data_IF_598801357194
#
_entry.id   IF_598801357194
#
_cell.length_a   1.000
_cell.length_b   1.000
_cell.length_c   1.000
_cell.angle_alpha   90.00
_cell.angle_beta   90.00
_cell.angle_gamma   90.00
#
_symmetry.space_group_name_H-M   'P 1'
#
loop_
_entity.id
_entity.type
_entity.pdbx_description
1 polymer ?
#
# COMPACT_ATOMS: atom_id res chain seq x y z
N UNK A 1 3.81 -5.41 -21.30
CA UNK A 1 2.79 -5.42 -20.32
C UNK A 1 1.84 -6.45 -20.05
N UNK A 2 0.59 -5.99 -21.21
CA UNK A 2 -0.42 -6.80 -21.18
C UNK A 2 -0.60 -7.96 -21.94
N UNK A 3 0.79 -8.50 -22.62
CA UNK A 3 0.82 -10.01 -22.93
C UNK A 3 0.79 -11.13 -21.68
N UNK A 4 0.91 -10.99 -20.78
CA UNK A 4 0.56 -11.43 -19.82
C UNK A 4 -0.56 -11.93 -18.71
N UNK A 5 -1.98 -11.05 -19.38
CA UNK A 5 -3.09 -11.42 -18.87
C UNK A 5 -3.79 -12.52 -19.73
N UNK A 6 -2.89 -13.49 -20.73
CA UNK A 6 -3.97 -14.89 -21.02
C UNK A 6 -4.09 -15.52 -20.06
N UNK A 7 -5.53 -15.51 -19.70
CA UNK A 7 -6.01 -16.34 -18.70
C UNK A 7 -7.43 -15.35 -17.47
N UNK A 8 -7.22 -14.21 -18.20
CA UNK A 8 -8.33 -13.38 -17.73
C UNK A 8 -9.62 -12.93 -18.39
N UNK A 9 -9.48 -14.29 -19.44
CA UNK A 9 -11.04 -14.86 -20.13
C UNK A 9 -12.59 -14.59 -18.93
N UNK A 10 -12.41 -14.85 -17.09
CA UNK A 10 -13.20 -14.93 -16.59
C UNK A 10 -13.31 -13.38 -15.78
N UNK A 11 -12.62 -12.43 -16.13
CA UNK A 11 -12.90 -10.79 -15.62
C UNK A 11 -13.69 -10.47 -16.87
N UNK A 12 -15.08 -9.94 -16.74
CA UNK A 12 -15.51 -8.80 -17.33
C UNK A 12 -14.82 -7.83 -17.03
N UNK A 13 -14.34 -7.18 -17.84
CA UNK A 13 -13.63 -5.88 -17.73
C UNK A 13 -14.36 -4.64 -18.86
N UNK A 14 -14.94 -3.75 -18.11
CA UNK A 14 -15.62 -2.92 -18.50
C UNK A 14 -15.14 -1.46 -18.71
N UNK A 15 -14.13 -1.32 -18.00
CA UNK A 15 -13.28 -0.25 -17.53
C UNK A 15 -12.02 -0.38 -17.64
N UNK A 16 -11.10 0.35 -18.38
CA UNK A 16 -9.74 0.23 -18.14
C UNK A 16 -9.28 1.74 -17.27
N UNK A 17 -8.50 1.87 -16.27
CA UNK A 17 -8.24 3.62 -15.72
C UNK A 17 -6.54 3.80 -16.20
N UNK A 18 -5.98 5.18 -16.59
CA UNK A 18 -4.56 4.95 -16.87
C UNK A 18 -4.70 6.22 -16.48
N UNK A 19 -3.50 6.83 -15.25
CA UNK A 19 -3.11 8.13 -15.17
C UNK A 19 -3.29 9.15 -16.27
N UNK A 20 -2.52 8.97 -17.57
CA UNK A 20 -2.13 9.79 -18.40
C UNK A 20 -2.37 9.44 -20.11
N UNK A 21 -3.39 9.79 -21.11
CA UNK A 21 -3.33 8.46 -22.01
C UNK A 21 -1.85 9.47 -23.30
N UNK A 22 -1.43 10.40 -23.40
CA UNK A 22 0.11 10.27 -23.46
C UNK A 22 1.22 9.45 -23.49
N UNK A 23 0.70 9.12 -22.27
CA UNK A 23 1.63 7.78 -21.73
C UNK A 23 1.41 6.50 -22.44
N UNK A 24 0.07 6.37 -21.96
CA UNK A 24 -0.50 4.74 -21.93
C UNK A 24 -1.10 4.62 -23.40
N UNK A 25 -1.70 5.50 -24.25
CA UNK A 25 -2.82 5.13 -24.74
C UNK A 25 -2.18 4.63 -26.15
N UNK A 26 -1.16 4.36 -26.44
CA UNK A 26 -0.18 3.39 -27.35
C UNK A 26 -0.36 1.63 -26.98
N UNK A 27 -0.19 1.72 -25.72
CA UNK A 27 -0.37 0.36 -24.82
C UNK A 27 -1.82 -0.17 -24.87
N UNK A 28 -2.61 0.81 -25.24
CA UNK A 28 -3.97 0.01 -25.16
C UNK A 28 -4.56 0.21 -26.67
N UNK A 29 -3.97 0.93 -27.84
CA UNK A 29 -4.13 0.93 -29.27
C UNK A 29 -4.40 -0.66 -29.50
N UNK A 30 -3.89 -1.40 -28.98
CA UNK A 30 -3.23 -3.21 -29.51
C UNK A 30 -4.48 -3.44 -28.89
N UNK A 31 -5.04 -3.13 -28.37
CA UNK A 31 -6.01 -3.99 -27.07
C UNK A 31 -7.32 -4.50 -27.34
N UNK A 32 -7.50 -5.05 -28.08
CA UNK A 32 -9.18 -5.65 -28.64
C UNK A 32 -9.93 -5.79 -27.44
N UNK A 33 -10.46 -4.28 -27.40
CA UNK A 33 -11.27 -4.51 -25.92
C UNK A 33 -12.46 -3.46 -25.72
N UNK A 34 -13.65 -3.88 -25.91
CA UNK A 34 -14.74 -2.79 -26.09
C UNK A 34 -14.80 -2.28 -23.92
N UNK A 35 -13.68 -2.35 -23.37
CA UNK A 35 -13.90 -1.65 -22.54
C UNK A 35 -13.80 -0.30 -22.46
N UNK A 36 -14.32 0.58 -21.65
CA UNK A 36 -14.15 2.01 -21.88
C UNK A 36 -12.41 2.57 -20.89
N UNK A 37 -12.11 3.22 -21.87
CA UNK A 37 -10.75 3.83 -20.90
C UNK A 37 -11.12 4.97 -20.93
N UNK A 38 -10.26 5.09 -19.56
CA UNK A 38 -10.35 6.35 -18.99
C UNK A 38 -8.94 6.51 -18.36
N UNK A 39 -8.93 8.24 -18.62
CA UNK A 39 -7.95 8.94 -18.08
C UNK A 39 -8.04 10.05 -17.23
N UNK A 40 -7.34 10.35 -16.13
CA UNK A 40 -6.97 11.65 -15.18
C UNK A 40 -6.63 12.42 -16.13
N UNK A 41 -5.15 12.18 -17.14
CA UNK A 41 -5.35 13.65 -17.55
C UNK A 41 -4.91 12.96 -19.41
N UNK A 42 -5.46 14.16 -20.31
CA UNK A 42 -4.72 14.37 -21.47
C UNK A 42 -5.94 13.09 -22.11
N UNK A 43 -6.93 12.66 -21.68
CA UNK A 43 -7.96 11.85 -22.39
C UNK A 43 -8.38 11.86 -24.11
N UNK A 44 -8.05 13.25 -24.56
CA UNK A 44 -8.43 13.62 -25.77
C UNK A 44 -7.22 13.00 -26.56
N UNK A 45 -5.85 12.47 -26.68
CA UNK A 45 -5.10 12.01 -26.96
C UNK A 45 -5.20 10.48 -27.02
N UNK A 46 -6.27 10.30 -26.48
CA UNK A 46 -6.80 8.93 -27.14
C UNK A 46 -8.70 8.48 -27.14
N UNK A 47 -8.35 8.42 -28.77
CA UNK A 47 -9.76 8.32 -29.41
C UNK A 47 -11.09 7.95 -28.05
N UNK A 48 -12.31 8.23 -28.18
CA UNK A 48 -13.02 7.13 -27.84
C UNK A 48 -13.08 7.13 -26.38
N UNK A 49 -11.88 7.92 -25.59
CA UNK A 49 -11.48 8.10 -24.18
C UNK A 49 -12.33 8.54 -23.12
N UNK A 50 -12.84 8.44 -21.94
CA UNK A 50 -13.37 9.09 -20.66
C UNK A 50 -12.61 9.76 -20.23
N UNK A 51 -13.08 11.39 -20.04
CA UNK A 51 -11.74 11.80 -18.69
C UNK A 51 -12.30 10.95 -17.40
N UNK A 52 -11.45 11.35 -16.47
CA UNK A 52 -11.35 10.84 -15.36
C UNK A 52 -12.95 11.43 -14.22
N UNK A 53 -13.11 13.33 -14.96
CA UNK A 53 -14.23 13.37 -14.21
C UNK A 53 -15.58 13.44 -14.58
N UNK A 54 -15.61 12.49 -15.87
CA UNK A 54 -16.87 12.11 -16.34
C UNK A 54 -17.38 11.15 -15.40
N UNK A 55 -16.76 10.22 -15.21
CA UNK A 55 -16.78 9.09 -13.21
C UNK A 55 -17.45 10.51 -12.20
N UNK A 56 -16.84 11.27 -11.75
CA UNK A 56 -17.06 11.70 -10.76
C UNK A 56 -18.35 12.92 -10.95
N UNK A 57 -18.90 12.55 -12.14
CA UNK A 57 -20.18 13.19 -12.36
C UNK A 57 -21.43 12.62 -12.08
N UNK A 58 -20.83 11.20 -12.03
CA UNK A 58 -22.13 10.19 -11.66
C UNK A 58 -22.88 10.52 -10.36
N UNK A 59 -24.07 10.02 -10.57
CA UNK A 59 -24.85 9.93 -9.05
C UNK A 59 -25.01 8.06 -8.63
N UNK A 60 -25.00 7.83 -7.34
CA UNK A 60 -25.56 6.94 -6.96
C UNK A 60 -26.74 6.64 -6.97
N UNK A 61 -27.03 5.44 -7.78
CA UNK A 61 -28.47 4.74 -7.84
C UNK A 61 -28.61 3.33 -6.52
N UNK A 62 -29.64 3.43 -6.49
CA UNK A 62 -30.52 2.34 -6.48
C UNK A 62 -29.76 1.11 -6.64
N UNK A 63 -29.11 0.96 -7.83
CA UNK A 63 -28.69 -0.57 -8.20
C UNK A 63 -26.92 -0.80 -7.59
N UNK A 64 -26.91 0.12 -7.11
CA UNK A 64 -25.33 0.64 -6.55
C UNK A 64 -25.41 -0.38 -5.30
N UNK A 65 -26.38 0.58 -4.55
CA UNK A 65 -26.65 -0.02 -3.10
C UNK A 65 -27.10 -1.40 -3.16
N UNK A 66 -28.16 -1.94 -4.15
CA UNK A 66 -28.21 -3.02 -3.73
C UNK A 66 -26.78 -4.16 -4.41
N UNK A 67 -26.29 -3.68 -5.43
CA UNK A 67 -24.32 -4.41 -6.04
C UNK A 67 -24.12 -4.87 -4.38
N UNK A 68 -23.59 -3.32 -3.54
CA UNK A 68 -23.50 -3.45 -2.67
C UNK A 68 -23.81 -4.61 -1.12
N UNK A 69 -24.80 -4.02 -1.20
CA UNK A 69 -25.18 -5.40 -0.48
C UNK A 69 -25.30 -6.80 -0.89
N UNK A 70 -25.07 -6.90 -2.12
CA UNK A 70 -25.31 -8.47 -2.55
C UNK A 70 -23.75 -9.08 -2.57
N UNK A 71 -22.77 -8.37 -1.49
CA UNK A 71 -21.48 -8.88 -1.13
C UNK A 71 -21.47 -9.35 -0.83
N UNK A 72 -20.87 -10.97 -1.20
CA UNK A 72 -20.46 -11.97 -0.24
C UNK A 72 -18.87 -11.81 -0.13
N UNK A 73 -18.85 -12.53 1.34
CA UNK A 73 -17.42 -12.31 2.07
C UNK A 73 -16.66 -13.08 0.86
N UNK A 74 -16.83 -14.29 0.46
CA UNK A 74 -15.94 -14.87 -0.44
C UNK A 74 -15.88 -14.66 -1.72
N UNK A 75 -16.38 -13.46 -2.49
CA UNK A 75 -16.14 -12.77 -3.87
C UNK A 75 -15.05 -11.94 -4.10
N UNK A 76 -15.02 -11.90 -5.11
CA UNK A 76 -13.09 -11.49 -5.15
C UNK A 76 -13.46 -10.05 -5.57
N UNK A 77 -12.13 -9.39 -4.48
CA UNK A 77 -12.59 -8.17 -4.45
C UNK A 77 -11.24 -7.23 -5.29
N UNK A 78 -10.78 -8.02 -5.47
CA UNK A 78 -9.34 -7.85 -6.13
C UNK A 78 -8.62 -8.38 -6.98
N UNK A 79 -7.92 -8.66 -8.00
CA UNK A 79 -6.80 -9.53 -8.56
C UNK A 79 -5.33 -8.67 -8.18
N UNK A 80 -4.07 -9.13 -8.03
CA UNK A 80 -3.05 -8.49 -7.59
C UNK A 80 -2.25 -9.05 -8.50
N UNK A 81 -1.54 -8.71 -9.43
CA UNK A 81 -0.32 -9.19 -10.29
C UNK A 81 0.96 -9.50 -9.46
N UNK A 82 1.68 -10.02 -9.09
CA UNK A 82 3.37 -11.02 -8.95
C UNK A 82 4.17 -10.59 -9.96
N UNK A 83 4.85 -9.81 -9.90
CA UNK A 83 6.78 -9.77 -10.30
C UNK A 83 7.10 -11.20 -10.52
N UNK A 84 6.91 -11.68 -11.13
CA UNK A 84 7.13 -13.73 -11.65
C UNK A 84 8.60 -13.64 -11.61
N UNK A 85 9.48 -14.23 -10.40
CA UNK A 85 10.66 -14.88 -10.56
C UNK A 85 10.90 -15.74 -11.42
N UNK A 86 9.99 -15.87 -13.46
CA UNK A 86 9.61 -17.10 -13.94
C UNK A 86 9.81 -15.96 -15.00
N UNK A 87 9.65 -14.63 -14.97
CA UNK A 87 9.08 -13.70 -16.13
C UNK A 87 7.80 -13.40 -16.76
N UNK A 88 7.14 -14.32 -16.24
CA UNK A 88 5.15 -13.76 -16.36
C UNK A 88 4.13 -13.67 -15.12
N UNK A 89 3.62 -12.97 -14.82
CA UNK A 89 3.12 -12.31 -13.44
C UNK A 89 2.30 -13.16 -13.39
N UNK A 90 1.68 -13.42 -12.25
CA UNK A 90 0.65 -14.68 -11.48
C UNK A 90 -0.38 -13.59 -10.85
N UNK A 91 -1.28 -14.24 -11.51
CA UNK A 91 -3.00 -13.27 -10.83
C UNK A 91 -2.79 -14.07 -9.51
N UNK A 92 -3.07 -13.30 -7.85
CA UNK A 92 -3.46 -13.11 -7.36
C UNK A 92 -5.04 -13.02 -6.98
N UNK A 93 -6.34 -13.71 -6.37
CA UNK A 93 -6.94 -13.28 -6.30
C UNK A 93 -7.13 -13.31 -4.98
N UNK A 94 -7.56 -11.96 -4.37
CA UNK A 94 -8.03 -11.34 -3.17
C UNK A 94 -9.50 -11.02 -3.23
N UNK A 95 -10.12 -11.94 -2.19
CA UNK A 95 -11.70 -12.23 -1.63
C UNK A 95 -11.46 -10.59 -0.62
N UNK A 96 -12.95 -10.40 -0.38
CA UNK A 96 -13.42 -9.73 0.80
C UNK A 96 -12.87 -10.10 2.03
N UNK A 97 -13.44 -11.59 2.49
CA UNK A 97 -13.35 -11.97 3.50
C UNK A 97 -11.40 -11.83 4.02
N UNK A 98 -10.61 -12.23 2.67
CA UNK A 98 -8.98 -12.39 2.92
C UNK A 98 -8.45 -10.82 3.57
N UNK A 99 -9.26 -9.48 2.66
CA UNK A 99 -8.99 -8.37 3.41
C UNK A 99 -9.44 -7.85 4.33
N UNK A 100 -11.05 -7.87 5.02
CA UNK A 100 -11.39 -8.21 6.13
C UNK A 100 -10.69 -8.80 7.40
N UNK A 101 -10.27 -9.99 7.36
CA UNK A 101 -9.45 -10.76 7.64
C UNK A 101 -8.10 -10.19 8.33
N UNK A 102 -7.37 -9.51 7.49
CA UNK A 102 -6.29 -9.03 7.60
C UNK A 102 -6.28 -8.19 9.00
N UNK A 103 -7.05 -7.13 8.50
CA UNK A 103 -7.68 -5.82 9.00
C UNK A 103 -7.79 -6.46 10.73
N UNK A 104 -8.54 -7.50 10.64
CA UNK A 104 -9.06 -7.98 11.71
C UNK A 104 -7.63 -8.82 12.72
N UNK A 105 -6.81 -9.00 12.15
CA UNK A 105 -5.48 -9.87 12.41
C UNK A 105 -4.58 -8.78 12.57
N UNK A 106 -4.50 -7.44 12.20
CA UNK A 106 -3.52 -6.07 12.81
C UNK A 106 -4.45 -5.65 14.02
N UNK A 107 -5.80 -5.64 13.98
CA UNK A 107 -6.80 -5.25 15.53
C UNK A 107 -6.07 -5.81 16.53
N UNK A 108 -5.98 -7.19 16.82
CA UNK A 108 -5.52 -8.15 17.72
C UNK A 108 -3.87 -7.81 17.80
N UNK A 109 -3.28 -7.63 17.30
CA UNK A 109 -1.59 -7.31 17.12
C UNK A 109 -1.75 -6.16 17.51
N UNK A 110 -2.44 -5.12 17.40
CA UNK A 110 -1.81 -3.93 17.24
C UNK A 110 -3.61 -3.29 18.00
N UNK A 111 -3.34 -3.67 18.82
CA UNK A 111 -4.18 -3.25 20.02
C UNK A 111 -4.90 -1.52 20.37
N UNK A 112 -3.62 -1.00 19.84
CA UNK A 112 -4.26 0.28 20.29
C UNK A 112 -5.09 1.30 18.91
N UNK A 113 -5.05 0.54 17.61
CA UNK A 113 -6.30 0.59 16.72
C UNK A 113 -7.53 0.45 16.67
N UNK A 114 -7.87 0.08 18.07
CA UNK A 114 -9.32 -0.06 18.78
C UNK A 114 -9.55 1.50 19.28
N UNK A 115 -8.09 2.36 19.87
CA UNK A 115 -8.72 3.47 20.67
C UNK A 115 -7.73 4.57 19.58
N UNK A 116 -7.59 4.80 19.01
CA UNK A 116 -6.37 5.39 18.29
C UNK A 116 -6.40 4.93 16.74
N UNK A 117 -6.75 6.30 15.79
CA UNK A 117 -7.01 5.94 14.66
C UNK A 117 -5.79 6.19 13.83
N UNK A 118 -5.42 5.65 12.93
CA UNK A 118 -3.89 5.67 12.45
C UNK A 118 -3.59 6.69 11.54
N UNK A 119 -2.80 7.59 11.75
CA UNK A 119 -1.78 8.68 11.18
C UNK A 119 -0.73 7.82 10.10
N UNK A 120 -0.80 7.69 8.56
CA UNK A 120 0.40 7.24 8.35
C UNK A 120 0.43 8.78 7.11
N UNK A 121 2.24 9.10 6.74
CA UNK A 121 2.88 9.27 5.56
C UNK A 121 3.24 7.78 4.45
N UNK A 122 2.69 7.92 3.66
CA UNK A 122 3.05 6.44 2.99
C UNK A 122 3.65 6.71 1.61
N UNK A 123 4.50 6.06 1.27
CA UNK A 123 4.81 6.13 -0.23
C UNK A 123 4.30 5.10 -0.52
N UNK A 124 3.82 4.20 -0.16
CA UNK A 124 4.25 2.48 -0.80
C UNK A 124 2.79 2.19 -2.07
N UNK A 125 3.32 1.81 -2.99
CA UNK A 125 1.94 1.49 -4.24
C UNK A 125 1.05 1.05 -3.74
N UNK A 126 -0.31 1.26 -3.97
CA UNK A 126 -1.51 0.80 -3.77
C UNK A 126 -1.71 -0.46 -4.54
N UNK A 127 -1.39 -0.41 -5.39
CA UNK A 127 -0.98 -1.56 -6.54
C UNK A 127 -0.44 -2.76 -5.75
N UNK A 128 0.52 -2.73 -4.60
CA UNK A 128 1.22 -3.75 -4.27
C UNK A 128 0.80 -3.90 -2.67
N UNK A 129 0.44 -5.38 -2.52
CA UNK A 129 0.07 -6.09 -0.80
C UNK A 129 0.30 -4.64 0.16
N UNK A 130 1.51 -4.23 -0.22
CA UNK A 130 1.91 -3.88 1.43
C UNK A 130 1.42 -2.44 1.14
N UNK A 131 1.41 -1.55 0.01
CA UNK A 131 1.08 -0.19 0.14
C UNK A 131 -0.75 -0.37 0.03
N UNK A 132 -1.66 -1.21 -0.75
CA UNK A 132 -2.44 -1.35 -0.62
C UNK A 132 -3.75 -2.32 0.19
N UNK A 133 -3.43 -3.27 0.53
CA UNK A 133 -4.54 -4.52 1.13
C UNK A 133 -3.90 -4.38 2.97
N UNK A 134 -2.44 -4.18 3.46
CA UNK A 134 -1.65 -3.70 4.61
C UNK A 134 -2.28 -2.46 5.14
N UNK A 135 -1.51 -0.92 4.25
CA UNK A 135 -1.37 0.13 4.67
C UNK A 135 -3.04 0.86 4.25
N UNK A 136 -3.39 1.21 3.00
CA UNK A 136 -4.03 1.63 2.61
C UNK A 136 -5.82 1.02 3.26
N UNK A 137 -5.76 -0.07 3.26
CA UNK A 137 -7.55 -0.92 4.18
C UNK A 137 -7.02 -0.56 5.74
N UNK A 138 -6.08 -0.77 6.46
CA UNK A 138 -5.82 -0.26 7.63
C UNK A 138 -6.74 1.27 8.08
N UNK A 139 -5.73 1.80 7.02
CA UNK A 139 -6.71 3.47 7.24
C UNK A 139 -8.26 3.26 7.25
N UNK A 140 -8.31 2.78 6.39
CA UNK A 140 -10.03 2.81 5.63
C UNK A 140 -10.95 2.11 6.59
N UNK A 141 -10.39 0.96 7.45
CA UNK A 141 -10.97 0.14 8.68
C UNK A 141 -10.81 0.92 9.64
N UNK A 142 -10.09 1.43 10.14
CA UNK A 142 -9.91 2.11 11.64
C UNK A 142 -10.04 3.62 11.22
N UNK A 143 -10.63 4.26 10.05
CA UNK A 143 -10.74 5.56 10.39
C UNK A 143 -9.87 6.76 10.31
N UNK A 144 -8.34 6.35 9.61
CA UNK A 144 -7.68 6.82 9.73
C UNK A 144 -6.87 7.89 9.04
N UNK A 145 -6.01 8.65 8.91
CA UNK A 145 -5.32 9.98 8.06
C UNK A 145 -4.38 8.96 7.17
N UNK A 146 -4.41 9.20 5.78
CA UNK A 146 -3.44 8.58 4.96
C UNK A 146 -2.79 9.74 4.44
N UNK A 147 -1.72 10.32 4.48
CA UNK A 147 -0.75 11.35 3.56
C UNK A 147 -0.10 10.57 2.51
N UNK A 148 -0.60 10.77 1.34
CA UNK A 148 0.13 10.43 0.40
C UNK A 148 1.41 10.99 0.09
N UNK A 149 2.35 10.42 0.19
CA UNK A 149 3.65 11.03 0.10
C UNK A 149 4.41 10.38 -1.43
N UNK A 150 5.02 11.95 -1.70
CA UNK A 150 5.90 11.68 -3.47
C UNK A 150 7.18 10.88 -3.12
N UNK A 151 7.43 11.11 -1.87
CA UNK A 151 8.63 10.60 -1.33
C UNK A 151 9.14 8.88 -1.91
N UNK A 152 10.11 8.95 -1.88
CA UNK A 152 10.86 7.59 -2.33
C UNK A 152 11.90 6.93 -1.65
N UNK A 153 12.94 5.99 -0.98
CA UNK A 153 13.96 5.42 -0.76
C UNK A 153 14.84 5.66 -2.29
N UNK A 154 14.81 7.10 -2.53
CA UNK A 154 16.15 7.05 -3.75
C UNK A 154 16.72 8.84 -3.37
N UNK A 155 18.08 9.22 -3.68
CA UNK A 155 18.38 10.52 -3.48
C UNK A 155 17.50 11.34 -4.65
N UNK A 156 17.10 12.25 -3.84
CA UNK A 156 16.59 13.53 -4.57
C UNK A 156 15.12 13.45 -4.16
N UNK A 157 14.38 12.11 -4.15
CA UNK A 157 12.97 12.10 -3.52
C UNK A 157 12.74 11.70 -1.97
N UNK A 158 13.82 11.48 -1.35
CA UNK A 158 13.80 11.34 0.25
C UNK A 158 13.62 12.66 0.56
N UNK A 159 13.86 13.41 0.68
CA UNK A 159 13.68 14.81 0.70
C UNK A 159 12.60 15.02 0.95
N UNK A 160 11.35 14.80 0.00
CA UNK A 160 10.18 15.12 -0.19
C UNK A 160 9.85 14.48 1.39
N UNK A 161 9.75 13.21 1.61
CA UNK A 161 9.58 12.18 2.86
C UNK A 161 9.72 13.31 3.50
N UNK A 162 10.96 13.37 4.23
CA UNK A 162 11.14 14.20 5.02
C UNK A 162 10.87 15.48 5.36
N UNK A 163 10.00 16.46 4.49
CA UNK A 163 9.59 17.49 4.48
C UNK A 163 8.58 16.92 4.80
N UNK A 164 7.24 15.86 4.60
CA UNK A 164 6.37 15.64 4.85
C UNK A 164 6.23 15.41 6.01
N UNK A 165 6.89 14.85 6.90
CA UNK A 165 7.31 14.13 7.95
C UNK A 165 7.53 15.31 9.00
N UNK A 166 8.28 16.63 8.83
CA UNK A 166 7.96 18.06 9.44
C UNK A 166 6.70 18.21 9.53
N UNK A 167 5.77 17.77 8.89
CA UNK A 167 4.74 18.71 8.77
C UNK A 167 3.29 17.67 9.91
N UNK A 168 3.74 16.24 9.39
CA UNK A 168 3.00 15.33 10.19
C UNK A 168 3.67 14.32 11.00
N UNK A 169 3.24 14.40 12.12
CA UNK A 169 3.88 13.29 13.23
C UNK A 169 2.41 12.00 13.09
N UNK A 170 3.26 11.20 12.48
CA UNK A 170 2.94 9.72 12.13
C UNK A 170 2.55 8.97 13.46
N UNK A 171 1.63 7.81 13.36
CA UNK A 171 1.32 7.38 14.70
C UNK A 171 2.14 5.91 14.24
N UNK A 172 1.89 5.70 13.37
CA UNK A 172 2.63 4.24 12.36
C UNK A 172 3.38 4.21 10.91
N UNK A 173 5.02 3.82 11.12
CA UNK A 173 5.66 4.40 9.47
C UNK A 173 5.93 3.29 9.21
N UNK A 174 5.77 3.00 8.19
CA UNK A 174 5.45 1.27 7.37
C UNK A 174 6.87 1.79 6.20
N UNK A 175 7.32 0.99 5.84
CA UNK A 175 8.93 1.50 5.03
C UNK A 175 9.53 -0.25 4.66
N UNK A 176 10.22 -0.27 3.34
CA UNK A 176 11.21 -1.06 3.27
C UNK A 176 12.38 -0.65 3.74
N UNK A 177 13.19 -2.05 3.93
CA UNK A 177 14.62 -1.56 4.80
C UNK A 177 15.33 -0.28 4.69
N UNK A 178 15.31 0.04 2.64
CA UNK A 178 16.17 1.05 2.30
C UNK A 178 15.64 2.33 2.36
N UNK A 179 13.98 2.80 2.82
CA UNK A 179 13.56 3.48 3.49
C UNK A 179 14.04 4.38 4.44
N UNK A 180 14.22 2.89 5.57
CA UNK A 180 14.65 3.72 6.81
C UNK A 180 16.20 4.12 6.86
N UNK A 181 17.37 3.12 6.14
CA UNK A 181 18.76 3.43 5.90
C UNK A 181 18.78 4.80 5.10
N UNK A 182 17.89 5.26 4.56
CA UNK A 182 18.21 6.65 3.48
C UNK A 182 17.06 7.92 4.60
N UNK A 183 16.46 7.68 5.61
CA UNK A 183 15.51 8.66 6.32
C UNK A 183 16.87 8.38 7.64
N UNK A 184 17.42 7.47 7.84
CA UNK A 184 18.14 7.89 8.95
C UNK A 184 19.27 9.26 9.22
N UNK A 185 19.97 9.74 8.19
CA UNK A 185 20.56 10.47 8.32
C UNK A 185 20.12 11.34 8.57
N UNK A 186 18.93 11.84 7.98
CA UNK A 186 18.57 12.84 8.37
C UNK A 186 18.03 13.18 10.00
N UNK A 187 17.25 11.85 10.42
CA UNK A 187 16.75 11.58 12.01
C UNK A 187 17.93 12.04 12.55
N UNK A 188 19.21 11.40 12.27
CA UNK A 188 20.59 11.79 13.26
C UNK A 188 21.04 12.78 13.51
N UNK A 189 21.09 13.76 12.18
CA UNK A 189 21.55 15.07 12.07
C UNK A 189 20.52 16.05 13.02
N UNK A 190 19.22 15.86 12.91
CA UNK A 190 18.16 17.01 13.29
C UNK A 190 17.12 16.40 14.29
N UNK A 191 17.48 16.55 16.04
CA UNK A 191 16.84 16.32 16.73
C UNK A 191 15.83 16.42 16.73
N UNK A 192 15.05 17.87 16.47
CA UNK A 192 14.01 18.57 16.32
C UNK A 192 12.85 17.73 15.52
N UNK A 193 13.42 17.15 14.48
CA UNK A 193 12.89 16.33 13.45
C UNK A 193 12.71 14.98 14.19
N UNK A 194 13.27 14.59 14.68
CA UNK A 194 13.48 12.89 15.24
C UNK A 194 12.42 13.09 16.26
N UNK A 195 12.39 13.88 17.67
CA UNK A 195 11.45 14.58 18.13
C UNK A 195 9.80 14.76 17.63
N UNK A 196 9.84 15.17 16.49
CA UNK A 196 8.69 15.66 15.80
C UNK A 196 8.16 14.24 14.93
N UNK A 197 9.00 13.81 14.42
CA UNK A 197 8.40 12.08 13.92
C UNK A 197 8.25 11.19 15.18
N UNK A 198 8.76 11.01 15.92
CA UNK A 198 8.62 10.08 16.73
C UNK A 198 7.90 10.47 18.16
N UNK A 199 7.47 11.73 18.06
CA UNK A 199 6.55 12.07 19.02
C UNK A 199 5.00 11.51 19.49
N UNK A 200 4.63 10.78 19.06
CA UNK A 200 3.01 10.11 18.68
C UNK A 200 3.15 8.57 18.13
N UNK A 201 4.49 8.15 17.72
CA UNK A 201 4.75 6.55 16.81
C UNK A 201 4.37 5.63 18.43
N UNK A 202 3.50 4.76 17.91
CA UNK A 202 3.28 3.31 17.90
C UNK A 202 4.49 2.31 17.79
N UNK A 203 4.27 2.05 16.29
CA UNK A 203 5.67 1.30 15.99
C UNK A 203 5.88 2.02 14.86
N UNK A 204 7.19 1.54 14.70
CA UNK A 204 8.06 1.72 12.93
C UNK A 204 7.44 -0.07 12.62
N UNK A 205 7.13 -0.05 11.41
CA UNK A 205 7.41 -1.55 10.48
C UNK A 205 8.00 -1.33 9.00
N UNK A 206 8.63 -2.83 8.94
CA UNK A 206 9.33 -2.92 7.73
C UNK A 206 9.10 -3.68 7.08
N UNK A 207 9.14 -4.45 5.94
CA UNK A 207 8.74 -5.42 5.20
C UNK A 207 9.64 -5.82 4.03
N UNK A 208 9.33 -6.78 3.13
CA UNK A 208 10.29 -7.29 1.35
C UNK A 208 11.85 -7.46 1.85
N UNK A 209 12.32 -6.78 2.45
CA UNK A 209 14.19 -7.40 3.11
C UNK A 209 14.08 -7.31 4.50
N UNK A 210 15.31 -7.83 4.66
CA UNK A 210 16.07 -7.96 6.42
C UNK A 210 16.24 -6.63 6.37
N UNK A 211 16.16 -6.06 7.79
CA UNK A 211 16.47 -5.13 7.91
C UNK A 211 18.19 -4.97 8.55
N UNK A 212 19.14 -4.44 8.17
CA UNK A 212 20.50 -4.47 8.62
C UNK A 212 20.49 -4.51 10.42
N UNK A 213 21.06 -4.97 10.92
CA UNK A 213 21.23 -4.99 12.26
C UNK A 213 21.87 -3.16 12.88
N UNK A 214 22.69 -2.98 11.77
CA UNK A 214 23.13 -1.73 12.28
C UNK A 214 22.29 -0.61 12.14
N UNK A 215 21.54 -0.40 10.72
CA UNK A 215 20.15 0.32 11.02
C UNK A 215 18.91 0.17 11.98
N UNK A 216 18.64 -1.37 12.73
CA UNK A 216 18.18 -1.19 13.91
C UNK A 216 18.45 -0.38 15.21
N UNK A 217 19.74 -0.76 15.10
CA UNK A 217 20.53 -0.21 16.21
C UNK A 217 20.72 1.39 16.19
N UNK A 218 20.97 2.29 14.88
CA UNK A 218 20.97 3.43 14.76
C UNK A 218 19.35 3.90 14.85
N UNK A 219 18.28 3.69 14.99
CA UNK A 219 17.22 3.88 14.93
C UNK A 219 16.64 3.77 16.18
N UNK A 220 16.96 2.81 16.75
CA UNK A 220 16.92 2.90 18.57
C UNK A 220 17.60 3.66 19.06
N UNK A 221 18.99 3.82 18.44
CA UNK A 221 19.65 4.88 19.26
C UNK A 221 19.10 6.28 18.98
N UNK A 222 18.50 6.96 17.60
CA UNK A 222 18.16 8.16 17.64
C UNK A 222 16.42 8.26 19.02
N UNK A 223 15.65 7.21 18.48
CA UNK A 223 14.57 6.59 19.49
C UNK A 223 14.89 7.13 21.06
N UNK A 224 15.91 6.72 21.59
CA UNK A 224 16.30 6.99 22.93
C UNK A 224 16.86 7.84 23.14
N UNK A 225 17.90 9.03 22.41
CA UNK A 225 18.20 10.36 22.07
C UNK A 225 16.80 11.34 23.00
N UNK A 226 15.98 11.06 21.69
CA UNK A 226 14.52 11.99 21.37
C UNK A 226 13.18 11.96 22.35
N UNK A 227 13.04 10.25 22.82
CA UNK A 227 11.83 9.88 23.21
C UNK A 227 12.30 8.54 24.66
N UNK A 228 13.53 9.18 25.83
CA UNK A 228 13.65 8.21 26.21
C UNK A 228 12.98 6.96 27.33
N UNK A 229 11.82 7.51 27.74
CA UNK A 229 10.47 7.17 28.85
C UNK A 229 9.92 6.14 27.64
N UNK A 230 10.20 6.09 26.17
CA UNK A 230 9.22 5.11 25.76
C UNK A 230 10.29 4.62 24.43
N UNK A 231 10.51 3.28 24.80
CA UNK A 231 11.08 2.70 23.72
C UNK A 231 10.41 3.13 22.14
N UNK A 232 10.83 2.76 20.58
CA UNK A 232 10.47 2.55 19.79
C UNK A 232 10.18 0.80 19.58
N UNK A 233 9.08 0.88 19.24
CA UNK A 233 8.88 -0.70 18.84
C UNK A 233 8.59 -0.41 17.20
N UNK A 234 9.60 -1.52 16.87
CA UNK A 234 10.14 -1.46 15.48
C UNK A 234 10.31 -3.40 15.52
N UNK A 235 8.87 -3.46 14.53
CA UNK A 235 8.19 -4.25 14.11
C UNK A 235 8.76 -4.95 12.51
N UNK A 236 8.53 -6.11 11.83
CA UNK A 236 8.33 -6.73 10.96
C UNK A 236 7.06 -7.56 10.93
N UNK A 237 7.14 -8.00 9.75
CA UNK A 237 5.53 -9.50 9.51
C UNK A 237 6.52 -9.84 7.83
N UNK A 238 5.97 -11.31 7.54
CA UNK A 238 6.64 -11.98 6.44
C UNK A 238 5.35 -12.58 5.81
N UNK A 239 5.05 -12.15 4.53
CA UNK A 239 3.98 -12.58 3.93
C UNK A 239 4.32 -13.29 2.81
N UNK A 240 3.66 -14.24 2.32
CA UNK A 240 3.55 -14.71 0.60
C UNK A 240 2.69 -14.76 0.35
N UNK A 241 2.35 -13.94 -1.44
CA UNK A 241 1.13 -13.79 -1.59
C UNK A 241 0.50 -15.27 -2.58
N UNK A 242 1.81 -15.72 -2.87
CA UNK A 242 1.32 -17.23 -3.86
C UNK A 242 1.51 -18.67 -2.83
N UNK A 243 1.63 -18.75 -1.35
CA UNK A 243 1.78 -20.11 -0.81
C UNK A 243 1.55 -19.57 1.03
N UNK A 244 0.76 -20.21 1.36
CA UNK A 244 0.90 -20.57 2.89
C UNK A 244 1.98 -20.82 3.10
N UNK A 245 2.72 -20.27 3.82
CA UNK A 245 3.98 -21.02 4.60
C UNK A 245 4.05 -21.90 5.51
N UNK A 246 4.07 -23.09 5.66
CA UNK A 246 3.78 -23.91 6.14
C UNK A 246 4.17 -23.80 7.80
N UNK A 247 3.45 -23.08 9.02
CA UNK A 247 3.86 -22.72 10.24
C UNK A 247 4.86 -23.72 10.95
N UNK A 248 6.09 -23.80 11.32
CA UNK A 248 7.18 -24.43 12.41
C UNK A 248 6.10 -25.40 13.20
N UNK A 249 4.85 -24.99 13.63
CA UNK A 249 3.94 -26.21 14.03
C UNK A 249 3.23 -27.12 13.40
N UNK A 250 2.76 -26.98 11.73
CA UNK A 250 2.67 -28.02 10.87
C UNK A 250 3.63 -28.80 10.24
N UNK A 251 4.29 -28.75 10.76
CA UNK A 251 5.99 -29.71 10.63
C UNK A 251 6.24 -30.56 11.60
N UNK A 252 5.15 -30.69 12.59
CA UNK A 252 5.42 -31.26 13.73
C UNK A 252 4.59 -32.76 13.93
N UNK A 253 3.58 -32.97 12.35
CA UNK A 253 3.02 -33.81 12.59
C UNK A 253 2.64 -35.03 11.46
N UNK A 254 4.33 -34.98 10.97
CA UNK A 254 4.86 -36.08 10.20
C UNK A 254 5.54 -37.23 10.84
#
# INVERSE_FOLDING_TARGET
ILSGLVGSEMCIRDRVYASDASVYAAALQGWDSDAARVFSRNASACPGALPWEHLLAGQETPQVQQAMQALLPDDHAKYLLTSGSTGRPKVVINTHRMLCANQQMMAQAWRFLEHEKPVLVDWLPWSHTFGGNHNLNMVLCHGGTLYIDEGRPVPGLIDKTVRNLREVQPTMLFNVPRGFDMLLPFLEADDRLAADVLARMRLAFYAAAALAPSTWQRLQAVARRVRPAQPLWLTTSWGCLLYTSPSPRDQRGS
#
